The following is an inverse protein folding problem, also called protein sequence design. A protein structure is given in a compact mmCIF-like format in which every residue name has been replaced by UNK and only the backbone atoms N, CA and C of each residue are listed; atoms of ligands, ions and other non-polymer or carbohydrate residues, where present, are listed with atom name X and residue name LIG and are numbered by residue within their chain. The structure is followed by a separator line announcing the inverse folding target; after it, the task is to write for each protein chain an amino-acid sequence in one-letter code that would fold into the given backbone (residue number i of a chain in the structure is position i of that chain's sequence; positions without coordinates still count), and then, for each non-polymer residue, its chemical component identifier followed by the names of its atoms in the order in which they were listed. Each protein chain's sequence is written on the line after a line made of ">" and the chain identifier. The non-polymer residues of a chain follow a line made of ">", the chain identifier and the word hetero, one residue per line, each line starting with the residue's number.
data_IF_191778583001
#
_entry.id   IF_191778583001
#
_cell.length_a   1.000
_cell.length_b   1.000
_cell.length_c   1.000
_cell.angle_alpha   90.00
_cell.angle_beta   90.00
_cell.angle_gamma   90.00
#
_symmetry.space_group_name_H-M   'P 1'
#
loop_
_entity.id
_entity.type
_entity.pdbx_description
1 polymer ?
#
# COMPACT_ATOMS: atom_id res chain seq x y z
N UNK A 1 -16.31 -13.84 -10.29
CA UNK A 1 -14.25 -13.85 -10.54
C UNK A 1 -13.92 -12.63 -9.67
N UNK A 2 -13.04 -12.46 -9.15
CA UNK A 2 -12.82 -11.28 -8.15
C UNK A 2 -11.48 -10.68 -9.26
N UNK A 3 -11.41 -9.25 -8.89
CA UNK A 3 -10.76 -8.42 -9.35
C UNK A 3 -9.48 -7.78 -8.72
N UNK A 4 -8.48 -7.68 -9.28
CA UNK A 4 -7.01 -6.54 -8.35
C UNK A 4 -7.40 -4.77 -9.12
N UNK A 5 -7.36 -4.59 -8.05
CA UNK A 5 -7.65 -3.22 -8.10
C UNK A 5 -6.63 -2.81 -7.65
N UNK A 6 -6.16 -1.61 -8.70
CA UNK A 6 -4.58 -0.37 -7.86
C UNK A 6 -5.55 0.93 -7.67
N UNK A 7 -5.96 1.22 -6.83
CA UNK A 7 -5.99 2.57 -7.12
C UNK A 7 -4.74 3.58 -6.42
N UNK A 8 -4.61 4.80 -7.46
CA UNK A 8 -3.36 6.02 -7.09
C UNK A 8 -3.49 7.10 -7.25
N UNK A 9 -3.24 7.68 -6.44
CA UNK A 9 -3.50 8.94 -5.77
C UNK A 9 -3.41 9.75 -6.57
N UNK A 10 -4.25 10.76 -7.06
CA UNK A 10 -4.28 11.99 -7.80
C UNK A 10 -3.58 13.63 -7.37
N UNK A 11 -2.88 13.87 -7.09
CA UNK A 11 -2.12 14.96 -7.10
C UNK A 11 -3.40 15.90 -7.08
N UNK A 12 -3.39 17.24 -6.09
CA UNK A 12 -4.22 18.34 -6.17
C UNK A 12 -3.44 19.62 -7.16
N UNK A 13 -2.14 18.93 -6.91
CA UNK A 13 -1.47 20.10 -7.83
C UNK A 13 0.06 19.31 -8.19
N UNK A 14 0.58 19.05 -9.79
CA UNK A 14 1.63 18.48 -10.52
C UNK A 14 2.44 18.94 -9.32
N UNK A 15 2.92 18.40 -8.77
CA UNK A 15 4.68 18.48 -7.93
C UNK A 15 5.75 17.21 -8.80
N UNK A 16 6.92 17.60 -8.65
CA UNK A 16 7.79 16.60 -8.44
C UNK A 16 7.91 15.59 -8.45
N UNK A 17 7.44 15.62 -7.12
CA UNK A 17 7.33 14.34 -6.49
C UNK A 17 6.03 13.31 -6.43
N UNK A 18 5.49 13.90 -7.17
CA UNK A 18 4.07 13.62 -7.63
C UNK A 18 4.28 12.84 -9.18
N UNK A 19 5.08 13.05 -9.71
CA UNK A 19 5.60 12.43 -11.38
C UNK A 19 5.72 10.93 -10.79
N UNK A 20 6.22 10.35 -9.59
CA UNK A 20 6.50 8.81 -9.59
C UNK A 20 4.94 8.51 -9.11
N UNK A 21 3.89 8.76 -8.48
CA UNK A 21 2.76 8.58 -8.44
C UNK A 21 2.11 8.16 -9.73
N UNK A 22 1.81 8.70 -10.53
CA UNK A 22 1.63 8.83 -11.84
C UNK A 22 2.25 7.94 -12.83
N UNK A 23 3.42 7.96 -12.78
CA UNK A 23 4.46 6.48 -13.46
C UNK A 23 4.03 5.23 -13.05
N UNK A 24 3.39 4.59 -12.15
CA UNK A 24 2.91 3.41 -11.43
C UNK A 24 1.61 3.75 -12.35
N UNK A 25 0.38 4.57 -12.33
CA UNK A 25 -0.72 4.31 -13.18
C UNK A 25 -0.29 4.02 -15.12
N UNK A 26 0.62 5.22 -15.30
CA UNK A 26 1.19 4.90 -17.08
C UNK A 26 1.73 3.02 -17.29
N UNK A 27 2.36 3.11 -16.25
CA UNK A 27 3.26 1.69 -16.43
C UNK A 27 1.52 0.24 -16.28
N UNK A 28 0.93 0.31 -15.65
CA UNK A 28 -0.01 -0.65 -15.50
C UNK A 28 -0.96 -0.81 -16.69
N UNK A 29 -1.40 -1.74 -17.15
CA UNK A 29 -2.34 -2.08 -18.17
C UNK A 29 -3.48 -3.13 -17.84
N UNK A 30 -4.67 -2.30 -17.54
CA UNK A 30 -6.16 -2.28 -17.29
C UNK A 30 -6.70 -3.89 -18.48
N UNK A 31 -7.20 -4.56 -17.55
CA UNK A 31 -7.62 -5.88 -18.06
C UNK A 31 -8.96 -6.14 -17.82
N UNK A 32 -9.91 -7.19 -17.99
CA UNK A 32 -11.07 -7.65 -17.12
C UNK A 32 -10.75 -7.43 -15.58
N UNK A 33 -10.02 -8.79 -15.26
CA UNK A 33 -9.60 -8.88 -13.98
C UNK A 33 -8.83 -7.87 -13.12
N UNK A 34 -7.76 -6.95 -14.06
CA UNK A 34 -7.26 -5.79 -13.17
C UNK A 34 -7.65 -4.37 -13.39
N UNK A 35 -7.59 -3.60 -12.90
CA UNK A 35 -8.24 -2.34 -13.06
C UNK A 35 -7.24 -1.35 -12.66
N UNK A 36 -7.26 -0.17 -12.54
CA UNK A 36 -6.08 1.14 -12.35
C UNK A 36 -7.67 2.05 -12.28
N UNK A 37 -7.74 2.69 -11.43
CA UNK A 37 -8.03 4.13 -11.23
C UNK A 37 -7.46 5.21 -9.85
N UNK A 38 -7.82 6.75 -10.42
CA UNK A 38 -7.16 7.54 -9.87
C UNK A 38 -8.10 7.79 -9.04
N UNK A 39 -7.23 8.52 -7.53
CA UNK A 39 -8.20 8.83 -6.18
C UNK A 39 -7.98 10.08 -5.60
N UNK A 40 -8.92 11.41 -5.54
CA UNK A 40 -8.52 12.91 -5.19
C UNK A 40 -8.20 12.92 -3.69
N UNK A 41 -9.06 12.08 -2.87
CA UNK A 41 -8.89 12.21 -1.62
C UNK A 41 -9.29 11.22 -0.75
N UNK A 42 -9.06 11.24 0.46
CA UNK A 42 -9.61 9.82 1.16
C UNK A 42 -10.85 9.65 1.41
N UNK A 43 -11.86 10.74 1.04
CA UNK A 43 -13.53 10.46 1.34
C UNK A 43 -13.51 10.13 0.09
N UNK A 44 -13.09 10.35 -0.83
CA UNK A 44 -13.91 9.71 -2.02
C UNK A 44 -13.05 8.12 -2.54
N UNK A 45 -12.62 7.28 -1.93
CA UNK A 45 -12.21 6.08 -2.14
C UNK A 45 -12.96 5.04 -1.89
N UNK A 46 -13.86 5.33 -0.76
CA UNK A 46 -15.13 4.49 -0.92
C UNK A 46 -16.31 4.81 -2.23
N UNK A 47 -16.01 5.36 -2.80
CA UNK A 47 -17.24 5.70 -3.49
C UNK A 47 -16.13 5.38 -4.95
N UNK A 48 -14.79 5.31 -5.06
CA UNK A 48 -13.90 5.04 -6.17
C UNK A 48 -14.13 3.46 -6.33
N UNK A 49 -13.89 2.62 -5.26
CA UNK A 49 -13.94 1.17 -5.66
C UNK A 49 -15.37 0.65 -5.86
N UNK A 50 -16.10 1.27 -4.97
CA UNK A 50 -17.52 1.00 -5.10
C UNK A 50 -17.80 1.26 -6.38
N UNK A 51 -17.44 2.51 -7.28
CA UNK A 51 -18.12 2.22 -8.67
C UNK A 51 -17.32 1.25 -9.65
N UNK A 52 -15.79 0.61 -9.66
CA UNK A 52 -15.10 -0.16 -10.02
C UNK A 52 -16.34 -1.91 -10.06
N UNK A 53 -16.68 -1.89 -8.71
CA UNK A 53 -17.34 -2.76 -8.35
C UNK A 53 -18.59 -2.92 -8.57
N UNK A 54 -19.34 -2.47 -8.75
CA UNK A 54 -20.72 -1.80 -9.54
C UNK A 54 -20.24 -2.30 -11.36
N UNK A 55 -19.31 -1.38 -11.96
CA UNK A 55 -19.26 -1.67 -13.35
C UNK A 55 -18.44 -3.33 -13.55
N UNK A 56 -17.88 -4.10 -13.20
CA UNK A 56 -17.78 -5.06 -13.39
C UNK A 56 -18.17 -5.66 -12.96
N UNK A 57 -19.47 -5.93 -11.97
CA UNK A 57 -19.80 -6.86 -11.12
C UNK A 57 -19.13 -7.57 -10.07
N UNK A 58 -17.57 -7.89 -9.85
CA UNK A 58 -17.36 -8.19 -9.41
C UNK A 58 -16.86 -7.59 -8.08
N UNK A 59 -16.20 -8.47 -6.96
CA UNK A 59 -15.76 -7.78 -5.97
C UNK A 59 -14.40 -7.74 -5.87
N UNK A 60 -13.16 -7.55 -5.30
CA UNK A 60 -11.88 -7.08 -5.11
C UNK A 60 -11.08 -7.86 -4.06
N UNK A 61 -10.24 -8.91 -4.81
CA UNK A 61 -9.69 -10.07 -4.02
C UNK A 61 -7.83 -9.44 -3.55
N UNK A 62 -7.24 -7.94 -4.53
CA UNK A 62 -6.38 -7.58 -4.34
C UNK A 62 -6.66 -6.17 -4.46
N UNK A 63 -6.47 -5.13 -3.29
CA UNK A 63 -6.59 -4.22 -3.20
C UNK A 63 -5.37 -3.16 -3.04
N UNK A 64 -5.05 -2.50 -3.87
CA UNK A 64 -3.72 -1.79 -4.00
C UNK A 64 -3.92 -0.34 -3.83
N UNK A 65 -3.35 0.17 -2.82
CA UNK A 65 -3.22 1.86 -2.40
C UNK A 65 -1.97 2.63 -2.81
N UNK A 66 -1.50 3.12 -3.66
CA UNK A 66 -0.41 3.83 -4.47
C UNK A 66 -0.22 5.52 -3.78
N UNK A 67 0.31 5.54 -3.04
CA UNK A 67 0.41 7.02 -3.00
C UNK A 67 1.65 7.07 -2.43
N UNK A 68 1.89 8.49 -1.39
CA UNK A 68 2.65 8.67 -0.32
C UNK A 68 2.57 8.15 0.78
N UNK A 69 3.56 7.70 1.38
CA UNK A 69 3.53 7.05 3.06
C UNK A 69 4.57 7.51 3.84
N UNK A 70 4.30 7.16 4.88
CA UNK A 70 5.65 7.31 6.13
C UNK A 70 5.41 6.08 7.35
N UNK A 71 6.25 5.75 7.76
CA UNK A 71 6.11 5.04 9.05
C UNK A 71 4.35 5.08 10.17
N UNK A 72 3.98 4.43 9.57
CA UNK A 72 2.42 4.26 10.34
C UNK A 72 1.45 5.24 9.45
N UNK A 73 1.72 5.49 8.99
CA UNK A 73 0.78 6.69 7.52
C UNK A 73 0.70 6.17 6.52
N UNK A 74 -0.39 5.76 5.16
CA UNK A 74 -0.95 6.14 4.38
C UNK A 74 -1.01 7.29 3.73
N UNK A 75 -1.34 8.31 2.88
CA UNK A 75 -1.85 8.97 2.42
C UNK A 75 -2.76 8.88 1.16
N UNK A 76 -3.24 9.63 -0.11
CA UNK A 76 -4.22 9.42 -0.85
C UNK A 76 -5.09 11.12 -0.73
N UNK A 77 -4.33 11.26 -2.50
CA UNK A 77 -4.61 12.95 -2.82
C UNK A 77 -3.82 14.05 -2.25
N UNK A 78 -5.34 14.30 -1.82
CA UNK A 78 -4.40 16.10 -1.10
C UNK A 78 -4.71 15.61 0.90
N UNK A 79 -5.28 14.19 1.75
CA UNK A 79 -4.88 13.97 2.71
C UNK A 79 -4.53 12.37 3.58
N UNK A 80 -4.56 12.07 4.70
CA UNK A 80 -4.10 11.29 5.64
C UNK A 80 -5.43 9.85 4.92
N UNK A 81 -5.11 9.30 4.56
CA UNK A 81 -5.91 8.12 4.36
C UNK A 81 -6.54 7.31 5.36
N UNK A 82 -4.92 6.69 6.38
CA UNK A 82 -4.98 6.00 7.19
C UNK A 82 -4.07 6.12 8.11
N UNK A 83 -3.76 6.17 9.33
CA UNK A 83 -2.67 6.32 10.57
C UNK A 83 -3.26 5.78 11.48
N UNK A 84 -1.58 4.63 12.31
CA UNK A 84 -1.71 4.03 13.48
C UNK A 84 -1.99 5.31 14.44
N UNK A 85 -3.38 6.76 14.77
CA UNK A 85 -3.70 6.68 15.31
C UNK A 85 -5.39 6.37 15.36
N UNK A 86 -5.57 6.03 14.05
CA UNK A 86 -7.04 5.11 13.73
C UNK A 86 -7.45 6.48 12.77
N UNK A 87 -7.23 7.33 12.31
CA UNK A 87 -7.68 7.74 10.49
C UNK A 87 -7.92 6.77 10.12
N UNK A 88 -9.10 6.65 9.28
CA UNK A 88 -9.71 5.89 7.88
C UNK A 88 -10.24 4.72 8.58
N UNK A 89 -10.23 4.66 9.66
CA UNK A 89 -10.81 3.22 10.34
C UNK A 89 -12.35 3.51 9.79
N UNK A 90 -13.08 3.88 9.57
CA UNK A 90 -14.27 3.87 8.97
C UNK A 90 -14.62 3.84 7.55
N UNK A 91 -13.56 4.30 6.76
CA UNK A 91 -13.14 4.08 5.24
C UNK A 91 -13.21 2.60 4.87
N UNK A 92 -12.30 2.09 6.04
CA UNK A 92 -11.68 0.41 5.94
C UNK A 92 -13.01 -0.16 6.46
N UNK A 93 -13.95 -0.23 7.41
CA UNK A 93 -14.97 -0.62 7.63
C UNK A 93 -16.18 -0.46 6.26
N UNK A 94 -16.14 0.57 5.91
CA UNK A 94 -16.99 0.72 4.72
C UNK A 94 -16.61 -0.03 3.13
N UNK A 95 -15.42 0.12 3.07
CA UNK A 95 -14.59 -0.60 2.13
C UNK A 95 -14.77 -2.37 2.04
N UNK A 96 -14.64 -3.13 3.31
CA UNK A 96 -15.10 -4.19 3.85
C UNK A 96 -16.20 -5.42 2.74
N UNK A 97 -17.56 -4.78 2.91
CA UNK A 97 -18.48 -5.41 1.87
C UNK A 97 -17.68 -5.15 0.37
N UNK A 98 -17.12 -4.43 0.13
CA UNK A 98 -16.71 -4.49 -1.55
C UNK A 98 -15.72 -5.53 -2.28
N UNK A 99 -15.17 -6.24 -0.78
CA UNK A 99 -13.76 -7.16 -0.37
C UNK A 99 -14.25 -8.72 -0.74
N UNK A 100 -13.68 -9.63 -1.37
CA UNK A 100 -13.73 -11.01 -0.71
C UNK A 100 -13.53 -10.88 0.19
N UNK A 101 -13.84 -12.47 1.33
CA UNK A 101 -13.86 -12.56 2.49
C UNK A 101 -12.21 -13.01 3.18
N UNK A 102 -11.63 -13.25 1.98
CA UNK A 102 -9.75 -13.50 2.16
C UNK A 102 -9.15 -12.24 1.53
N UNK A 103 -9.53 -11.06 1.01
CA UNK A 103 -8.96 -9.98 0.23
C UNK A 103 -7.64 -9.63 0.77
N UNK A 104 -6.72 -8.88 0.03
CA UNK A 104 -5.34 -8.23 0.70
C UNK A 104 -6.21 -7.05 0.17
N UNK A 105 -5.34 -6.15 1.28
CA UNK A 105 -4.98 -5.11 1.02
C UNK A 105 -4.09 -4.31 1.26
N UNK A 106 -3.08 -3.83 0.33
CA UNK A 106 -1.65 -3.61 0.51
C UNK A 106 -1.57 -1.83 0.16
N UNK A 107 -0.78 -1.22 1.51
CA UNK A 107 -0.74 0.00 1.31
C UNK A 107 0.61 0.44 1.13
N UNK A 108 0.65 0.81 -0.37
CA UNK A 108 2.22 0.81 -1.76
C UNK A 108 2.73 2.34 -1.05
N UNK A 109 2.19 2.87 -0.29
CA UNK A 109 3.02 4.09 0.33
C UNK A 109 4.21 3.74 0.58
N UNK A 110 5.59 4.63 0.91
CA UNK A 110 7.02 4.70 1.46
C UNK A 110 6.49 3.97 2.84
N UNK A 111 7.29 3.07 3.09
CA UNK A 111 7.76 2.59 4.81
C UNK A 111 6.60 2.64 5.88
N UNK A 112 5.33 2.41 5.51
CA UNK A 112 4.01 2.38 5.89
C UNK A 112 3.88 1.17 6.99
N UNK A 113 5.12 0.36 6.82
CA UNK A 113 5.01 -0.98 7.87
C UNK A 113 5.91 -0.56 9.25
N UNK A 114 6.74 0.92 8.93
CA UNK A 114 8.30 0.43 9.91
C UNK A 114 7.49 0.54 11.37
N UNK A 115 8.41 -0.07 12.25
CA UNK A 115 8.38 0.37 13.82
C UNK A 115 7.26 -0.04 14.59
N UNK A 116 7.17 0.84 15.22
CA UNK A 116 5.72 0.82 16.34
C UNK A 116 4.84 1.54 15.48
N UNK A 117 4.70 2.39 14.92
CA UNK A 117 4.05 3.10 14.49
C UNK A 117 3.10 2.45 13.17
N UNK A 118 4.07 1.80 12.69
CA UNK A 118 3.75 0.62 11.11
C UNK A 118 3.12 -0.35 12.02
N UNK A 119 3.09 -0.93 12.54
CA UNK A 119 2.61 -2.28 13.49
C UNK A 119 1.33 -1.79 14.15
N UNK A 120 0.69 -0.61 14.64
CA UNK A 120 -0.30 -0.13 15.37
C UNK A 120 -1.10 -0.08 13.65
N UNK A 121 -0.59 0.80 12.96
CA UNK A 121 -1.31 0.86 11.74
C UNK A 121 -2.06 -0.23 11.31
N UNK A 122 -1.18 -1.26 11.23
CA UNK A 122 -1.44 -2.89 10.23
C UNK A 122 -2.83 -3.85 11.48
N UNK A 123 -2.72 -2.91 12.76
CA UNK A 123 -3.02 -4.33 13.59
C UNK A 123 -4.64 -3.50 13.51
N UNK A 124 -4.59 -1.96 13.28
CA UNK A 124 -5.84 -0.95 13.27
C UNK A 124 -6.93 -1.53 12.31
N UNK A 125 -5.83 -1.24 10.99
CA UNK A 125 -6.67 -1.53 10.00
C UNK A 125 -7.07 -3.15 9.40
N UNK A 126 -6.31 -3.97 10.44
CA UNK A 126 -6.77 -5.52 10.36
C UNK A 126 -8.28 -5.90 10.94
N UNK A 127 -8.66 -4.87 12.51
CA UNK A 127 -9.66 -4.71 12.87
C UNK A 127 -10.70 -4.38 11.86
N UNK A 128 -10.63 -3.30 11.79
CA UNK A 128 -11.62 -2.62 10.82
C UNK A 128 -11.80 -3.01 9.41
N UNK A 129 -11.15 -3.97 8.86
CA UNK A 129 -11.70 -4.55 7.81
C UNK A 129 -11.96 -6.12 8.69
N UNK A 130 -12.64 -6.23 9.82
CA UNK A 130 -13.32 -7.57 10.37
C UNK A 130 -12.34 -8.69 10.62
N UNK A 131 -10.69 -8.54 10.58
CA UNK A 131 -9.88 -9.67 10.57
C UNK A 131 -9.51 -10.73 9.88
N UNK A 132 -10.30 -10.67 9.09
CA UNK A 132 -10.67 -11.87 7.99
C UNK A 132 -9.38 -11.16 6.45
N UNK A 133 -9.67 -10.17 6.06
CA UNK A 133 -8.68 -9.58 5.43
C UNK A 133 -7.15 -8.83 5.83
N UNK A 134 -6.68 -9.51 5.20
CA UNK A 134 -4.95 -9.32 5.30
C UNK A 134 -4.75 -7.68 4.68
N UNK A 135 -3.49 -7.31 5.91
CA UNK A 135 -3.55 -5.84 5.50
C UNK A 135 -1.94 -5.97 5.24
N UNK A 136 -0.96 -5.36 4.56
CA UNK A 136 -0.14 -4.95 4.09
C UNK A 136 0.26 -3.32 4.04
N UNK A 137 1.28 -3.58 4.68
CA UNK A 137 2.10 -2.08 4.55
C UNK A 137 3.74 -2.29 3.70
N UNK A 138 4.47 -1.62 3.50
CA UNK A 138 5.86 -1.63 2.63
C UNK A 138 7.19 -1.35 4.04
N UNK A 139 7.97 -2.16 3.95
CA UNK A 139 9.28 -1.61 4.74
C UNK A 139 10.30 -0.69 3.99
N UNK A 140 9.66 -0.37 2.68
CA UNK A 140 11.25 0.30 1.90
C UNK A 140 10.34 1.49 1.03
N UNK A 141 10.99 2.05 0.50
CA UNK A 141 10.74 2.88 -0.55
C UNK A 141 10.07 2.27 -1.32
N UNK A 142 8.59 2.59 -2.26
CA UNK A 142 8.22 2.21 -2.97
C UNK A 142 8.47 3.12 -4.11
N UNK A 143 9.51 2.98 -5.48
CA UNK A 143 9.45 3.52 -6.53
C UNK A 143 8.77 3.04 -8.06
N UNK A 144 8.25 4.02 -8.33
CA UNK A 144 7.35 3.58 -9.96
C UNK A 144 8.39 4.62 -10.88
N UNK A 145 9.06 5.52 -10.80
CA UNK A 145 9.68 6.28 -11.90
C UNK A 145 11.09 6.08 -12.76
N UNK A 146 12.21 4.82 -11.48
CA UNK A 146 12.90 4.66 -11.69
C UNK A 146 13.35 3.59 -12.94
N UNK A 147 13.76 3.71 -13.95
CA UNK A 147 13.16 3.13 -15.45
C UNK A 147 14.56 1.45 -15.00
N UNK A 148 14.92 1.68 -14.05
CA UNK A 148 16.25 0.43 -13.55
C UNK A 148 15.59 -0.35 -12.26
N UNK A 149 14.81 0.59 -11.12
CA UNK A 149 14.77 0.21 -10.06
C UNK A 149 13.00 0.42 -9.57
N UNK A 150 12.28 0.38 -10.72
CA UNK A 150 11.03 0.79 -10.24
C UNK A 150 9.96 -0.89 -10.05
N UNK A 151 9.12 -0.59 -8.75
CA UNK A 151 8.50 -1.73 -8.43
C UNK A 151 7.03 -2.17 -9.06
N UNK A 152 6.82 -1.53 -10.07
CA UNK A 152 5.35 -1.58 -10.76
C UNK A 152 5.69 -2.13 -12.28
N UNK A 153 4.41 -2.74 -12.57
CA UNK A 153 4.34 -3.11 -14.43
C UNK A 153 3.42 -3.46 -14.25
N UNK A 154 2.83 -3.86 -15.65
CA UNK A 154 1.92 -3.99 -16.75
C UNK A 154 0.73 -4.73 -15.35
N UNK A 155 0.96 -5.28 -14.39
CA UNK A 155 0.16 -5.89 -13.68
C UNK A 155 0.03 -5.41 -12.05
N UNK A 156 0.60 -3.73 -12.00
CA UNK A 156 0.74 -3.41 -11.18
C UNK A 156 1.56 -3.38 -10.03
N UNK A 157 2.18 -3.73 -8.75
CA UNK A 157 3.19 -3.83 -7.92
C UNK A 157 3.36 -5.75 -8.26
N UNK A 158 4.99 -5.10 -8.64
CA UNK A 158 5.49 -6.81 -8.92
C UNK A 158 5.47 -7.55 -7.79
N UNK A 159 5.12 -8.47 -8.71
CA UNK A 159 5.26 -9.71 -7.46
C UNK A 159 6.27 -10.77 -7.01
N UNK A 160 7.51 -10.37 -7.43
CA UNK A 160 8.94 -11.25 -7.29
C UNK A 160 9.80 -10.03 -5.94
N UNK A 161 8.53 -8.50 -5.87
CA UNK A 161 9.17 -7.59 -4.81
C UNK A 161 7.94 -7.99 -3.53
N UNK A 162 7.02 -8.83 -3.58
CA UNK A 162 6.02 -8.83 -2.26
C UNK A 162 6.62 -9.75 -1.21
N UNK A 163 7.92 -10.58 -1.69
CA UNK A 163 8.47 -10.97 -0.14
C UNK A 163 8.84 -10.06 -0.05
N UNK A 164 9.70 -8.96 -0.04
CA UNK A 164 11.34 -7.99 0.02
C UNK A 164 10.38 -7.02 0.38
N UNK A 165 9.08 -6.50 0.43
CA UNK A 165 8.73 -5.08 0.67
C UNK A 165 7.69 -5.14 1.31
N UNK A 166 6.90 -6.11 1.22
CA UNK A 166 5.63 -6.01 2.01
C UNK A 166 5.64 -6.98 3.75
N UNK A 167 5.14 -6.25 4.75
CA UNK A 167 4.85 -6.91 5.67
C UNK A 167 3.63 -7.03 5.97
N UNK A 168 3.05 -7.69 6.67
CA UNK A 168 0.99 -8.12 6.83
C UNK A 168 1.09 -7.81 8.59
N UNK A 169 -0.20 -7.62 8.57
CA UNK A 169 -0.93 -7.67 9.63
C UNK A 169 -0.88 -8.67 10.49
N UNK A 170 -0.56 -10.13 9.77
CA UNK A 170 -0.29 -11.65 10.81
C UNK A 170 0.97 -11.35 10.88
N UNK A 171 1.80 -10.77 10.13
CA UNK A 171 3.05 -10.75 10.70
C UNK A 171 3.56 -9.68 11.85
N UNK A 172 2.56 -8.60 11.83
CA UNK A 172 2.61 -7.71 12.73
C UNK A 172 2.01 -8.07 14.05
N UNK A 173 1.59 -9.24 13.94
CA UNK A 173 0.64 -9.76 15.62
C UNK A 173 1.76 -10.33 16.70
N UNK A 174 2.77 -10.62 15.67
CA UNK A 174 3.78 -12.09 15.89
C UNK A 174 5.13 -10.77 16.44
N UNK A 175 5.35 -10.23 15.63
CA UNK A 175 6.65 -9.29 15.60
C UNK A 175 7.09 -7.98 15.49
N UNK A 176 7.72 -6.88 15.57
CA UNK A 176 7.90 -5.68 15.01
C UNK A 176 8.83 -5.84 13.54
N UNK A 177 8.82 -4.59 13.01
CA UNK A 177 9.56 -4.62 11.97
C UNK A 177 10.42 -3.05 12.46
N UNK A 178 12.05 -3.61 12.10
CA UNK A 178 12.23 -2.46 12.81
C UNK A 178 12.63 -1.33 12.35
N UNK A 179 12.75 -0.61 13.02
CA UNK A 179 12.99 1.14 12.40
C UNK A 179 13.85 1.09 11.23
N UNK A 180 13.44 2.17 10.31
CA UNK A 180 14.91 2.59 9.31
C UNK A 180 15.97 2.24 10.05
N UNK A 181 16.14 3.56 10.98
CA UNK A 181 17.21 3.55 12.00
C UNK A 181 18.64 2.50 12.28
N UNK A 182 17.42 1.23 12.87
CA UNK A 182 17.82 -0.08 13.29
C UNK A 182 18.07 -0.05 12.48
N UNK A 183 17.48 -0.71 11.31
CA UNK A 183 17.78 -1.58 10.07
C UNK A 183 19.11 -0.72 9.08
N UNK A 184 19.04 0.52 9.24
CA UNK A 184 20.44 0.78 8.40
C UNK A 184 21.84 1.13 9.79
N UNK A 185 21.30 1.15 10.50
CA UNK A 185 22.18 -0.13 11.87
C UNK A 185 23.06 -1.33 11.74
N UNK A 186 21.89 -2.20 11.25
CA UNK A 186 22.21 -3.62 11.00
C UNK A 186 23.30 -3.71 9.86
N UNK A 187 22.67 -3.12 8.55
CA UNK A 187 23.39 -2.77 7.56
C UNK A 187 24.78 -2.52 7.36
N UNK A 188 24.98 -1.20 8.23
CA UNK A 188 26.53 -0.57 8.78
C UNK A 188 27.09 -1.70 9.53
N UNK A 189 26.97 -2.61 10.65
CA UNK A 189 26.68 -3.41 10.93
C UNK A 189 27.31 -4.80 10.33
N UNK A 190 26.47 -5.28 9.76
CA UNK A 190 26.96 -6.30 8.47
C UNK A 190 27.84 -5.93 7.62
N UNK A 191 27.93 -4.86 6.72
CA UNK A 191 29.23 -4.62 6.47
C UNK A 191 30.31 -4.64 7.18
N UNK A 192 30.59 -3.57 8.45
CA UNK A 192 31.72 -3.84 9.44
C UNK A 192 32.22 -5.24 9.54
N UNK A 193 31.57 -6.51 9.56
CA UNK A 193 31.70 -7.26 9.97
C UNK A 193 32.68 -8.27 8.62
N UNK A 194 32.36 -7.84 7.39
CA UNK A 194 32.81 -8.60 6.54
C UNK A 194 34.34 -8.00 6.42
N UNK A 195 35.08 -7.17 7.18
CA UNK A 195 36.28 -6.97 7.18
C UNK A 195 36.25 -5.75 5.94
N UNK A 196 37.10 -5.07 5.56
CA UNK A 196 37.89 -4.29 4.59
C UNK A 196 38.26 -4.97 3.51
N UNK A 197 38.02 -4.47 2.30
CA UNK A 197 38.36 -4.98 1.16
C UNK A 197 39.53 -5.56 1.32
#
# INVERSE_FOLDING_TARGET
>A
MAIHLLVVGEPAQPDPSTSQISDAADLARPTETFKVVRCASPRALVGTVRGVVRSSFQKVDVLDLFDHGRPGCQEMGDGVLFDHQGAGQDIAHELRPLLTADARVRLLGCETALGHAGQRLLQILAAGFGGSIVVYGTTSLVQAGDPVHHEFDAHGFKKDREEAFLFSSTEAATRLMPSRDARDAEILAWYASLGPP
#
